data_IF_908275316417
#
_entry.id   IF_908275316417
#
_cell.length_a   1.000
_cell.length_b   1.000
_cell.length_c   1.000
_cell.angle_alpha   90.00
_cell.angle_beta   90.00
_cell.angle_gamma   90.00
#
_symmetry.space_group_name_H-M   'P 1'
#
loop_
_entity.id
_entity.type
_entity.pdbx_description
1 polymer ?
#
# COMPACT_ATOMS: atom_id res chain seq x y z
N UNK A 1 19.59 -10.45 12.27
CA UNK A 1 18.15 -9.34 12.36
C UNK A 1 17.59 -8.95 11.35
N UNK A 2 16.21 -9.04 10.93
CA UNK A 2 15.59 -8.35 9.38
C UNK A 2 16.36 -7.09 9.02
N UNK A 3 15.74 -7.38 7.91
CA UNK A 3 15.92 -5.98 7.18
C UNK A 3 14.32 -5.61 7.39
N UNK A 4 14.40 -4.39 7.07
CA UNK A 4 13.37 -3.59 6.84
C UNK A 4 12.58 -3.69 5.52
N UNK A 5 11.39 -3.97 5.00
CA UNK A 5 10.85 -3.73 3.41
C UNK A 5 10.18 -2.44 3.95
N UNK A 6 10.08 -2.12 2.47
CA UNK A 6 9.61 -0.65 2.23
C UNK A 6 9.00 -1.11 0.95
N UNK A 7 7.69 -0.17 0.43
CA UNK A 7 6.65 -0.86 -0.37
C UNK A 7 6.43 0.48 -0.89
N UNK A 8 6.64 0.72 -2.46
CA UNK A 8 6.50 1.96 -2.91
C UNK A 8 5.39 1.73 -3.37
N UNK A 9 3.68 2.20 -3.15
CA UNK A 9 2.82 2.10 -3.35
C UNK A 9 2.25 3.28 -4.60
N UNK A 10 2.29 2.87 -6.09
CA UNK A 10 1.58 3.59 -7.00
C UNK A 10 0.25 3.57 -7.15
N UNK A 11 -0.67 3.92 -6.95
CA UNK A 11 -2.22 4.12 -7.01
C UNK A 11 -2.72 4.70 -8.33
N UNK A 12 -3.26 3.57 -9.25
CA UNK A 12 -3.62 4.18 -10.59
C UNK A 12 -5.13 5.02 -10.11
N UNK A 13 -6.06 4.62 -9.84
CA UNK A 13 -7.11 4.78 -8.96
C UNK A 13 -8.01 3.83 -8.95
N UNK A 14 -9.63 4.30 -8.40
CA UNK A 14 -10.49 3.18 -7.86
C UNK A 14 -11.13 2.46 -9.15
N UNK A 15 -11.67 1.96 -8.98
CA UNK A 15 -12.42 0.57 -10.15
C UNK A 15 -14.15 1.68 -9.84
N UNK A 16 -14.98 0.67 -10.98
CA UNK A 16 -16.19 1.32 -11.22
C UNK A 16 -17.24 0.79 -9.68
N UNK A 17 -16.44 -0.32 -9.41
CA UNK A 17 -17.16 -1.07 -8.17
C UNK A 17 -17.17 -0.05 -6.67
N UNK A 18 -15.72 0.69 -6.99
CA UNK A 18 -15.50 1.54 -5.49
C UNK A 18 -16.37 2.30 -6.01
N UNK A 19 -16.63 2.89 -6.83
CA UNK A 19 -17.67 4.30 -7.19
C UNK A 19 -19.31 3.95 -6.91
N UNK A 20 -19.63 2.80 -6.99
CA UNK A 20 -21.10 2.25 -6.51
C UNK A 20 -20.83 1.90 -5.52
N UNK A 21 -19.90 1.54 -4.52
CA UNK A 21 -20.32 1.86 -3.02
C UNK A 21 -20.93 2.41 -2.54
N UNK A 22 -21.61 2.45 -0.76
CA UNK A 22 -21.93 3.38 -0.25
C UNK A 22 -20.65 4.60 0.50
N UNK A 23 -20.98 5.60 1.20
CA UNK A 23 -20.37 6.14 2.25
C UNK A 23 -20.06 5.01 3.30
N UNK A 24 -21.36 4.56 3.94
CA UNK A 24 -20.93 3.55 4.74
C UNK A 24 -19.68 2.29 4.28
N UNK A 25 -20.33 2.07 3.02
CA UNK A 25 -19.43 0.91 2.99
C UNK A 25 -18.06 1.07 2.26
N UNK A 26 -17.74 2.57 1.63
CA UNK A 26 -16.11 2.67 1.59
C UNK A 26 -15.97 2.90 3.24
N UNK A 27 -16.20 3.12 4.04
CA UNK A 27 -15.80 3.46 5.79
C UNK A 27 -15.77 1.88 6.00
N UNK A 28 -16.44 1.07 6.04
CA UNK A 28 -16.33 -0.30 6.32
C UNK A 28 -15.00 -0.96 5.49
N UNK A 29 -14.81 -0.65 4.66
CA UNK A 29 -13.31 -1.37 3.43
C UNK A 29 -12.01 -0.52 3.92
N UNK A 30 -12.39 0.75 4.42
CA UNK A 30 -11.17 1.32 4.51
C UNK A 30 -10.71 0.52 6.13
N UNK A 31 -11.68 0.75 7.26
CA UNK A 31 -11.79 0.06 8.57
C UNK A 31 -11.10 -1.44 8.27
N UNK A 32 -11.45 -1.88 7.01
CA UNK A 32 -11.30 -3.92 7.17
C UNK A 32 -9.80 -3.42 7.17
N UNK A 33 -8.77 -2.59 5.78
CA UNK A 33 -7.84 -2.54 5.17
C UNK A 33 -7.05 -1.88 6.09
N UNK A 34 -7.79 -1.09 7.45
CA UNK A 34 -6.62 -0.36 8.11
C UNK A 34 -6.06 -1.60 9.21
N UNK A 35 -6.94 -2.44 9.50
CA UNK A 35 -6.97 -3.28 10.59
C UNK A 35 -5.85 -4.17 10.24
N UNK A 36 -5.79 -4.63 8.95
CA UNK A 36 -5.19 -5.38 8.39
C UNK A 36 -3.51 -4.94 8.28
N UNK A 37 -3.37 -3.68 7.72
CA UNK A 37 -2.01 -2.87 7.81
C UNK A 37 -1.65 -2.91 9.21
N UNK A 38 -2.61 -3.04 10.91
CA UNK A 38 -2.31 -2.82 11.71
C UNK A 38 -1.89 -3.77 12.05
N UNK A 39 -2.38 -5.17 12.05
CA UNK A 39 -1.74 -6.34 12.06
C UNK A 39 -0.74 -6.91 12.18
N UNK A 40 -0.23 -6.25 10.53
CA UNK A 40 0.73 -6.48 9.85
C UNK A 40 1.88 -6.23 10.75
N UNK A 41 2.07 -5.16 11.38
CA UNK A 41 2.49 -4.26 11.51
C UNK A 41 3.10 -3.51 10.43
N UNK A 42 2.60 -3.10 9.79
CA UNK A 42 3.25 -2.16 8.57
C UNK A 42 2.74 -0.58 9.01
N UNK A 43 3.44 0.49 8.42
CA UNK A 43 2.50 1.74 8.95
C UNK A 43 3.56 2.95 7.76
N UNK A 44 3.05 3.89 7.67
CA UNK A 44 3.69 4.77 7.23
C UNK A 44 4.97 5.13 6.69
N UNK A 45 5.55 5.11 5.62
CA UNK A 45 6.92 5.47 5.79
C UNK A 45 6.76 6.93 5.27
N UNK A 46 5.45 7.25 3.98
CA UNK A 46 5.68 8.81 3.58
C UNK A 46 4.29 8.78 3.73
N UNK A 47 4.02 10.26 4.07
CA UNK A 47 2.14 10.53 3.42
C UNK A 47 2.35 10.42 2.14
N UNK A 48 0.76 10.07 1.32
CA UNK A 48 0.25 9.84 0.07
C UNK A 48 0.62 11.53 0.02
N UNK A 49 1.02 11.18 -1.41
CA UNK A 49 1.27 12.68 -2.55
C UNK A 49 0.59 12.11 -3.64
N UNK A 50 -0.29 13.80 -4.30
CA UNK A 50 -0.68 13.40 -5.32
C UNK A 50 0.19 13.94 -6.66
N UNK A 51 -0.16 12.81 -7.30
CA UNK A 51 0.47 12.94 -8.64
C UNK A 51 0.29 13.02 -10.32
N UNK A 52 -1.23 13.00 -9.77
CA UNK A 52 -1.50 13.27 -11.43
C UNK A 52 -1.26 14.58 -12.11
N UNK A 53 -1.20 15.62 -11.77
CA UNK A 53 -0.40 16.62 -12.34
C UNK A 53 1.22 16.29 -13.26
N UNK A 54 1.73 15.29 -12.71
CA UNK A 54 2.71 15.15 -13.28
C UNK A 54 2.86 14.29 -14.39
N UNK A 55 1.41 12.92 -14.24
CA UNK A 55 1.78 12.03 -15.09
C UNK A 55 0.42 11.73 -15.54
N UNK A 56 0.48 10.54 -16.46
CA UNK A 56 -0.98 10.34 -16.83
C UNK A 56 -1.33 9.21 -16.10
N UNK A 57 -0.92 8.21 -15.37
CA UNK A 57 -1.02 6.65 -15.80
C UNK A 57 -1.41 6.85 -13.81
N UNK A 58 -0.75 7.54 -12.66
CA UNK A 58 -0.59 7.07 -11.97
C UNK A 58 -1.44 8.72 -11.01
N UNK A 59 -2.64 8.14 -9.66
CA UNK A 59 -2.89 9.53 -9.20
C UNK A 59 -2.15 9.53 -8.40
N UNK A 60 -1.39 8.68 -7.17
CA UNK A 60 -0.86 9.08 -6.00
C UNK A 60 -0.30 8.10 -5.72
N UNK A 61 0.83 7.98 -4.83
CA UNK A 61 2.02 7.59 -4.38
C UNK A 61 2.50 7.67 -2.97
N UNK A 62 2.48 6.35 -2.27
CA UNK A 62 3.53 6.33 -0.90
C UNK A 62 3.88 5.35 -0.40
N UNK A 63 4.38 4.85 0.30
CA UNK A 63 5.72 4.51 0.75
C UNK A 63 5.18 3.76 2.28
N UNK A 64 5.14 2.22 2.45
CA UNK A 64 4.65 1.51 3.29
C UNK A 64 5.94 0.74 4.30
N UNK A 65 6.55 0.92 5.30
CA UNK A 65 7.81 -0.18 6.00
C UNK A 65 6.88 -0.86 6.75
N UNK A 66 7.81 -2.20 6.31
CA UNK A 66 7.51 -3.13 7.28
C UNK A 66 8.71 -4.20 7.96
N UNK A 67 8.69 -4.36 8.97
CA UNK A 67 9.83 -4.83 9.86
C UNK A 67 9.95 -5.97 9.41
N UNK A 68 9.79 -7.09 8.33
CA UNK A 68 10.24 -8.12 7.82
C UNK A 68 9.06 -9.21 6.68
N UNK A 69 9.74 -9.71 5.87
CA UNK A 69 9.24 -9.75 4.47
C UNK A 69 7.84 -10.90 5.11
N UNK A 70 7.69 -11.14 5.94
CA UNK A 70 6.46 -11.65 5.77
C UNK A 70 5.22 -10.85 6.93
N UNK A 71 6.06 -9.62 7.25
CA UNK A 71 4.85 -9.20 7.60
C UNK A 71 4.29 -8.28 6.26
N UNK A 72 5.33 -8.06 5.28
CA UNK A 72 4.71 -7.79 3.60
C UNK A 72 3.87 -8.58 3.53
N UNK A 73 4.23 -9.81 3.47
CA UNK A 73 3.65 -11.31 2.75
C UNK A 73 1.96 -11.13 3.65
N UNK A 74 1.90 -11.16 4.67
CA UNK A 74 0.72 -11.18 5.28
C UNK A 74 -0.15 -9.55 4.91
N UNK A 75 0.69 -8.75 4.83
CA UNK A 75 -0.20 -7.38 4.73
C UNK A 75 -1.02 -7.82 3.31
N UNK A 76 -0.04 -8.34 2.05
CA UNK A 76 -0.95 -8.64 0.93
C UNK A 76 -1.86 -9.24 1.07
N UNK A 77 -1.97 -10.55 1.70
CA UNK A 77 -2.83 -11.27 2.14
C UNK A 77 -4.19 -11.05 2.47
N UNK A 78 -4.02 -10.11 3.54
CA UNK A 78 -5.00 -9.43 4.13
C UNK A 78 -5.58 -8.51 3.62
N UNK A 79 -5.41 -7.77 2.46
CA UNK A 79 -5.95 -6.29 1.98
C UNK A 79 -6.50 -7.03 0.70
N UNK A 80 -6.02 -8.52 0.25
CA UNK A 80 -6.49 -9.34 -0.44
C UNK A 80 -8.07 -9.74 -0.26
N UNK A 81 -8.24 -10.41 0.90
CA UNK A 81 -9.15 -11.04 1.97
C UNK A 81 -10.09 -9.84 1.94
N UNK A 82 -9.73 -8.62 2.61
CA UNK A 82 -10.42 -7.40 2.78
C UNK A 82 -11.07 -7.11 1.36
N UNK A 83 -10.71 -7.68 0.16
CA UNK A 83 -11.50 -7.27 -1.08
C UNK A 83 -10.71 -5.69 -1.93
N UNK A 84 -9.90 -5.31 -1.15
CA UNK A 84 -9.20 -4.26 -1.82
C UNK A 84 -9.06 -3.80 -3.42
N UNK A 85 -8.17 -5.13 -3.71
CA UNK A 85 -7.72 -5.12 -4.88
C UNK A 85 -9.37 -5.20 -5.89
N UNK A 86 -10.52 -5.38 -5.49
CA UNK A 86 -11.63 -4.97 -6.30
C UNK A 86 -12.12 -3.66 -6.26
N UNK A 87 -11.32 -2.70 -5.67
CA UNK A 87 -12.02 -1.48 -5.86
C UNK A 87 -10.71 -0.72 -5.99
N UNK A 88 -9.37 -0.63 -5.44
CA UNK A 88 -8.32 0.03 -6.11
C UNK A 88 -7.62 -0.94 -6.79
N UNK A 89 -7.03 -0.10 -8.11
CA UNK A 89 -5.86 -0.27 -8.79
C UNK A 89 -4.52 -0.03 -8.70
N UNK A 90 -3.38 -0.87 -8.15
CA UNK A 90 -2.18 -0.16 -7.70
C UNK A 90 -0.91 -0.90 -8.53
N UNK A 91 0.24 -0.80 -8.44
CA UNK A 91 1.05 -1.24 -9.07
C UNK A 91 2.08 -0.86 -7.05
N UNK A 92 2.81 -1.88 -7.14
CA UNK A 92 4.05 -1.55 -6.24
C UNK A 92 5.01 -2.69 -6.57
N UNK A 93 5.92 -1.82 -5.58
CA UNK A 93 7.69 -2.29 -5.65
C UNK A 93 7.84 -2.56 -4.01
N UNK A 94 8.81 -3.62 -4.19
CA UNK A 94 9.37 -3.84 -2.85
C UNK A 94 10.54 -3.61 -3.04
N UNK A 95 11.57 -3.26 -1.89
CA UNK A 95 12.67 -3.19 -1.98
C UNK A 95 12.96 -3.16 -0.31
N UNK A 96 14.49 -2.87 -0.11
CA UNK A 96 15.21 -2.57 1.26
C UNK A 96 16.13 -1.64 1.11
N UNK A 97 16.45 -1.05 1.88
CA UNK A 97 17.31 0.17 1.88
C UNK A 97 18.53 -0.42 1.67
N UNK A 98 19.88 0.15 0.80
CA UNK A 98 20.51 0.04 0.23
C UNK A 98 21.80 -0.07 1.30
N UNK A 99 22.88 -1.41 1.16
CA UNK A 99 23.74 -0.86 2.33
C UNK A 99 25.01 0.25 2.09
N UNK A 100 25.16 0.41 3.06
CA UNK A 100 26.17 2.00 2.76
C UNK A 100 27.29 1.24 2.19
N UNK A 101 27.65 0.28 2.30
CA UNK A 101 28.96 -0.15 1.60
C UNK A 101 29.17 0.54 -0.15
N UNK A 102 29.84 0.93 -0.02
CA UNK A 102 30.08 1.34 -1.07
C UNK A 102 30.34 1.39 -2.06
N UNK A 103 30.32 0.98 -2.31
CA UNK A 103 30.26 1.19 -2.59
C UNK A 103 30.97 1.72 -3.51
N UNK A 104 31.05 1.88 -3.44
CA UNK A 104 31.07 1.82 -4.30
C UNK A 104 31.80 2.04 -5.12
#
# INVERSE_FOLDING_TARGET
MSKKIYKLCLIRGYTEAYYQLTDDEKKSLWDRVGKVIETAGAKMATPSYDCRWSNDKYSSFFTMEYPDVESAMRDTAGVEKAELFRYMVSETILGVEESEAPAS
#
